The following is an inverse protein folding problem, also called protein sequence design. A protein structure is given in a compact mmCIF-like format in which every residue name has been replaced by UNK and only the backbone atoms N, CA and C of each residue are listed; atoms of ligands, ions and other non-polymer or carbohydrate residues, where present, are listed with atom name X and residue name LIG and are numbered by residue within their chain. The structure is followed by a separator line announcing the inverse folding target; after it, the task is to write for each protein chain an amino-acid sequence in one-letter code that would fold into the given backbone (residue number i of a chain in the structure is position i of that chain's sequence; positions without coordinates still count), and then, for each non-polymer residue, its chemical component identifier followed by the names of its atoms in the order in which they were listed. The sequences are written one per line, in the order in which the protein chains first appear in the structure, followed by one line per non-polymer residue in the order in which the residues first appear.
data_IF_962454582082
#
_entry.id   IF_962454582082
#
_cell.length_a   1.000
_cell.length_b   1.000
_cell.length_c   1.000
_cell.angle_alpha   90.00
_cell.angle_beta   90.00
_cell.angle_gamma   90.00
#
_symmetry.space_group_name_H-M   'P 1'
#
loop_
_entity.id
_entity.type
_entity.pdbx_description
1 polymer ?
#
# COMPACT_ATOMS: atom_id res chain seq x y z
N UNK A 1 9.69 -21.21 3.44
CA UNK A 1 9.30 -19.77 2.65
C UNK A 1 10.40 -18.74 2.29
N UNK A 2 10.32 -18.36 0.90
CA UNK A 2 11.40 -17.44 0.81
C UNK A 2 11.30 -15.97 1.28
N UNK A 3 12.15 -15.73 1.95
CA UNK A 3 12.47 -14.27 2.50
C UNK A 3 12.65 -13.38 1.22
N UNK A 4 12.39 -11.89 1.27
CA UNK A 4 12.52 -11.67 0.18
C UNK A 4 12.69 -9.83 0.69
N UNK A 5 14.03 -9.11 0.46
CA UNK A 5 14.26 -7.69 0.21
C UNK A 5 13.45 -6.30 -0.15
N UNK A 6 12.87 -5.80 0.40
CA UNK A 6 11.47 -5.11 -0.16
C UNK A 6 11.95 -3.64 0.03
N UNK A 7 12.62 -2.47 -0.40
CA UNK A 7 13.01 -1.50 -0.53
C UNK A 7 11.43 -0.53 -1.12
N UNK A 8 11.52 0.79 -1.00
CA UNK A 8 11.13 1.59 -1.38
C UNK A 8 11.65 2.59 -1.92
N UNK A 9 11.19 3.50 -3.27
CA UNK A 9 11.79 5.09 -3.08
C UNK A 9 10.75 5.62 -3.67
N UNK A 10 10.95 6.92 -3.55
CA UNK A 10 10.12 8.13 -3.66
C UNK A 10 10.83 8.80 -4.75
N UNK A 11 9.84 9.08 -5.93
CA UNK A 11 10.40 10.06 -6.88
C UNK A 11 8.82 10.95 -7.04
N UNK A 12 9.27 12.24 -7.28
CA UNK A 12 8.14 13.19 -7.67
C UNK A 12 7.65 13.25 -9.13
N UNK A 13 6.12 13.11 -9.15
CA UNK A 13 5.88 13.32 -10.77
C UNK A 13 6.68 13.34 -11.67
N UNK A 14 6.56 14.70 -11.33
CA UNK A 14 7.48 15.34 -12.39
C UNK A 14 8.62 14.48 -13.02
N UNK A 15 9.02 13.31 -12.51
CA UNK A 15 10.44 12.16 -12.80
C UNK A 15 9.30 11.31 -13.21
N UNK A 16 8.27 11.46 -13.25
CA UNK A 16 8.11 9.70 -13.66
C UNK A 16 8.30 9.28 -14.56
N UNK A 17 8.49 10.54 -15.85
CA UNK A 17 9.35 10.29 -17.40
C UNK A 17 10.79 9.76 -17.17
N UNK A 18 11.66 10.46 -16.39
CA UNK A 18 13.09 10.08 -16.48
C UNK A 18 13.29 8.53 -15.44
N UNK A 19 11.84 7.99 -14.97
CA UNK A 19 12.49 6.71 -14.26
C UNK A 19 11.92 5.89 -15.28
N UNK A 20 11.15 6.34 -16.13
CA UNK A 20 10.99 5.06 -16.90
C UNK A 20 12.07 4.94 -17.74
N UNK A 21 12.35 6.06 -18.54
CA UNK A 21 13.84 6.32 -19.30
C UNK A 21 14.40 5.51 -18.73
N UNK A 22 14.86 6.00 -17.62
CA UNK A 22 16.04 5.38 -16.07
C UNK A 22 15.75 3.57 -16.73
N UNK A 23 14.60 3.47 -16.70
CA UNK A 23 14.29 1.36 -16.58
C UNK A 23 14.56 1.35 -18.22
N UNK A 24 14.21 1.60 -19.29
CA UNK A 24 14.51 1.50 -20.25
C UNK A 24 15.64 1.25 -20.70
N UNK A 25 16.41 2.30 -20.51
CA UNK A 25 18.09 2.61 -20.81
C UNK A 25 18.85 1.48 -20.21
N UNK A 26 17.95 1.02 -18.83
CA UNK A 26 18.94 -0.21 -18.06
C UNK A 26 18.19 -1.62 -18.95
N UNK A 27 18.09 -1.71 -19.72
CA UNK A 27 17.03 -3.21 -20.53
C UNK A 27 15.76 -3.69 -19.62
N UNK A 28 15.25 -2.59 -18.57
CA UNK A 28 14.23 -2.84 -17.76
C UNK A 28 13.14 -3.13 -19.09
N UNK A 29 11.80 -4.31 -18.23
CA UNK A 29 10.69 -4.57 -19.48
C UNK A 29 9.52 -4.45 -18.74
N UNK A 30 8.65 -4.52 -19.26
CA UNK A 30 6.89 -4.56 -18.60
C UNK A 30 6.82 -5.91 -18.26
N UNK A 31 6.75 -6.23 -16.80
CA UNK A 31 6.14 -8.14 -16.30
C UNK A 31 5.23 -8.18 -16.28
N UNK A 32 4.03 -7.40 -16.28
CA UNK A 32 2.07 -7.73 -16.44
C UNK A 32 1.26 -6.21 -16.93
N UNK A 33 0.44 -6.62 -17.45
CA UNK A 33 -0.14 -5.73 -18.11
C UNK A 33 -0.53 -4.26 -16.39
N UNK A 34 -0.63 -3.41 -17.11
CA UNK A 34 -1.42 -1.98 -15.49
C UNK A 34 -2.54 -2.16 -15.47
N UNK A 35 -2.56 -2.26 -14.32
CA UNK A 35 -3.37 -1.80 -13.54
C UNK A 35 -4.21 -1.24 -12.37
N UNK A 36 -5.38 -0.91 -12.16
CA UNK A 36 -6.09 0.04 -11.23
C UNK A 36 -5.82 -0.99 -9.75
N UNK A 37 -5.50 -0.36 -8.44
CA UNK A 37 -5.52 -0.88 -7.38
C UNK A 37 -6.10 0.34 -6.18
N UNK A 38 -7.33 -0.59 -5.83
CA UNK A 38 -8.17 0.17 -4.98
C UNK A 38 -8.12 -0.67 -3.65
N UNK A 39 -7.88 0.33 -2.49
CA UNK A 39 -7.86 -0.26 -0.54
C UNK A 39 -8.74 0.28 -0.39
N UNK A 40 -9.47 0.17 0.66
CA UNK A 40 -10.34 0.61 1.68
C UNK A 40 -9.36 -0.20 2.98
N UNK A 41 -9.25 0.88 3.67
CA UNK A 41 -7.89 0.12 4.89
C UNK A 41 -9.02 0.27 6.31
N UNK A 42 -9.07 -0.15 7.29
CA UNK A 42 -9.79 -0.38 8.22
C UNK A 42 -8.94 0.31 9.66
N UNK A 43 -9.01 0.85 10.20
CA UNK A 43 -8.82 1.12 12.15
C UNK A 43 -9.56 1.10 12.62
N UNK A 44 -9.08 1.28 13.78
CA UNK A 44 -10.25 1.44 15.27
C UNK A 44 -10.03 3.27 15.50
N UNK A 45 -11.16 3.30 16.18
CA UNK A 45 -11.32 5.01 16.83
C UNK A 45 -10.08 5.85 17.10
N UNK A 46 -9.11 5.11 17.59
CA UNK A 46 -7.88 5.59 18.40
C UNK A 46 -6.68 5.68 17.00
N UNK A 47 -7.13 5.08 15.65
CA UNK A 47 -6.20 5.12 14.80
C UNK A 47 -4.71 3.85 15.34
N UNK A 48 -5.27 3.10 16.26
CA UNK A 48 -3.83 2.56 16.88
C UNK A 48 -2.97 1.60 15.96
N UNK A 49 -3.41 0.79 14.87
CA UNK A 49 -2.70 0.83 13.63
C UNK A 49 -1.52 1.54 12.70
N UNK A 50 -2.46 2.92 12.53
CA UNK A 50 -1.65 3.86 12.06
C UNK A 50 -0.32 4.19 13.10
N UNK A 51 -0.77 4.35 14.33
CA UNK A 51 0.21 4.78 15.45
C UNK A 51 1.57 3.51 15.92
N UNK A 52 0.77 2.57 15.89
CA UNK A 52 1.90 1.55 15.67
C UNK A 52 2.79 1.62 14.40
N UNK A 53 2.29 1.81 13.28
CA UNK A 53 2.96 1.72 12.13
C UNK A 53 3.93 3.16 11.88
N UNK A 54 3.55 3.81 12.79
CA UNK A 54 4.78 5.38 12.52
C UNK A 54 5.95 4.79 13.75
N UNK A 55 5.19 4.64 15.12
CA UNK A 55 6.28 4.10 15.56
C UNK A 55 7.37 2.89 15.49
N UNK A 56 6.90 2.02 14.42
CA UNK A 56 7.66 1.10 14.29
C UNK A 56 7.31 -0.33 15.19
N UNK A 57 6.48 0.00 16.27
CA UNK A 57 6.27 -1.15 16.75
C UNK A 57 5.75 -2.67 16.14
N UNK A 58 5.98 -3.73 16.89
CA UNK A 58 5.66 -5.13 16.99
C UNK A 58 4.79 -5.93 18.00
N UNK A 59 4.31 -6.57 17.92
CA UNK A 59 3.24 -6.59 16.43
C UNK A 59 2.60 -5.79 15.87
N UNK A 60 2.47 -5.33 14.92
CA UNK A 60 0.89 -4.73 14.41
C UNK A 60 0.55 -4.65 13.10
N UNK A 61 -0.69 -4.72 12.61
CA UNK A 61 -1.85 -5.40 11.69
C UNK A 61 -1.84 -4.03 10.59
N UNK A 62 -2.39 -4.88 9.47
CA UNK A 62 -2.85 -3.41 8.51
C UNK A 62 -3.99 -4.30 8.09
N UNK A 63 -5.27 -3.98 8.38
CA UNK A 63 -6.78 -4.52 7.97
C UNK A 63 -7.08 -3.75 6.42
N UNK A 64 -7.23 -4.21 5.26
CA UNK A 64 -8.20 -3.78 4.26
C UNK A 64 -8.88 -4.43 3.39
N UNK A 65 -9.89 -3.82 2.86
CA UNK A 65 -10.37 -4.38 1.86
C UNK A 65 -9.75 -4.32 0.69
N UNK A 66 -9.26 -5.31 -0.70
CA UNK A 66 -8.80 -4.79 -1.68
C UNK A 66 -9.47 -5.44 -3.08
N UNK A 67 -9.31 -4.14 -4.08
CA UNK A 67 -9.94 -5.04 -5.19
C UNK A 67 -9.00 -4.02 -6.47
N UNK A 68 -9.40 -4.52 -7.85
CA UNK A 68 -8.11 -4.36 -8.99
C UNK A 68 -9.28 -3.37 -9.78
N UNK A 69 -10.13 -2.57 -9.38
CA UNK A 69 -10.90 -1.81 -10.32
C UNK A 69 -10.95 -0.43 -9.52
N UNK A 70 -11.64 0.69 -10.07
CA UNK A 70 -11.80 1.67 -9.06
C UNK A 70 -13.19 1.51 -8.87
N UNK A 71 -14.01 0.90 -9.17
CA UNK A 71 -15.96 0.66 -8.84
C UNK A 71 -15.41 0.38 -7.11
N UNK A 72 -17.16 0.21 -6.45
CA UNK A 72 -17.01 -0.01 -5.60
C UNK A 72 -17.05 -1.44 -4.63
N UNK A 73 -16.45 -1.41 -3.42
CA UNK A 73 -16.27 -2.85 -3.01
C UNK A 73 -17.37 -3.69 -2.87
N UNK A 74 -17.30 -4.90 -4.05
CA UNK A 74 -18.33 -5.93 -3.99
C UNK A 74 -17.46 -6.98 -3.05
N UNK A 75 -18.75 -8.41 -3.14
CA UNK A 75 -17.95 -10.03 -2.97
C UNK A 75 -17.37 -10.63 -3.89
N UNK A 76 -17.72 -10.07 -5.05
CA UNK A 76 -17.05 -10.75 -6.23
C UNK A 76 -15.96 -9.88 -6.82
N UNK A 77 -15.66 -8.57 -6.74
CA UNK A 77 -14.42 -8.22 -6.82
C UNK A 77 -13.27 -7.86 -5.91
N UNK A 78 -13.62 -8.06 -4.73
CA UNK A 78 -12.99 -7.77 -3.49
C UNK A 78 -12.39 -8.71 -2.76
N UNK A 79 -11.31 -8.66 -2.11
CA UNK A 79 -11.11 -9.49 -1.03
C UNK A 79 -10.13 -8.97 0.24
N UNK A 80 -10.70 -9.21 1.30
CA UNK A 80 -10.54 -9.29 3.06
C UNK A 80 -8.63 -9.20 2.64
N UNK A 81 -7.89 -8.12 3.14
CA UNK A 81 -6.56 -8.64 3.02
C UNK A 81 -6.44 -8.37 4.75
N UNK A 82 -5.11 -9.11 6.00
CA UNK A 82 -5.05 -8.71 6.82
C UNK A 82 -3.25 -9.07 6.67
N UNK A 83 -2.77 -8.02 6.89
CA UNK A 83 -1.13 -8.10 6.94
C UNK A 83 -0.40 -7.39 8.41
N UNK A 84 0.12 -8.65 8.59
CA UNK A 84 1.23 -8.62 10.16
C UNK A 84 2.50 -8.41 9.79
N UNK A 85 2.60 -7.66 10.84
CA UNK A 85 4.47 -7.12 11.19
C UNK A 85 5.14 -7.72 12.02
N UNK A 86 5.46 -8.97 12.57
CA UNK A 86 6.33 -9.04 13.85
C UNK A 86 7.33 -9.10 14.03
N UNK A 87 8.37 -9.25 14.91
CA UNK A 87 9.78 -9.85 14.97
C UNK A 87 10.14 -11.05 14.35
N UNK A 88 9.25 -12.02 14.03
CA UNK A 88 9.47 -12.98 13.42
C UNK A 88 9.48 -12.90 11.74
N UNK A 89 8.65 -12.13 11.15
CA UNK A 89 8.67 -11.57 10.29
C UNK A 89 7.32 -10.59 9.66
N UNK A 90 7.09 -11.04 8.38
CA UNK A 90 5.78 -10.57 7.60
C UNK A 90 5.04 -11.65 6.83
N UNK A 91 3.52 -11.38 7.80
CA UNK A 91 2.66 -12.13 7.46
C UNK A 91 1.21 -11.93 6.66
N UNK A 92 0.95 -12.24 5.60
CA UNK A 92 -0.52 -11.78 4.94
C UNK A 92 -1.16 -13.00 4.83
N UNK A 93 -2.65 -12.62 4.90
CA UNK A 93 -4.11 -13.86 4.75
C UNK A 93 -4.45 -12.76 3.97
N UNK A 94 -5.20 -13.68 3.23
CA UNK A 94 -6.20 -13.29 1.90
C UNK A 94 -7.44 -14.04 1.88
N UNK A 95 -9.07 -13.34 2.23
CA UNK A 95 -10.03 -14.50 2.42
C UNK A 95 -10.86 -13.70 1.17
N UNK A 96 -11.67 -14.30 0.48
CA UNK A 96 -13.27 -14.00 -0.03
C UNK A 96 -13.54 -13.95 1.37
N UNK A 97 -14.82 -12.79 1.43
CA UNK A 97 -16.19 -12.89 2.53
C UNK A 97 -17.07 -12.65 2.00
N UNK A 98 -18.01 -13.33 2.02
CA UNK A 98 -19.89 -12.67 1.75
C UNK A 98 -20.09 -11.95 3.15
N UNK A 99 -19.62 -11.45 4.01
CA UNK A 99 -19.90 -10.21 4.73
C UNK A 99 -19.40 -8.86 4.25
N UNK A 100 -18.94 -8.78 3.52
CA UNK A 100 -17.62 -8.04 3.06
C UNK A 100 -18.75 -6.82 3.00
N UNK A 101 -20.00 -6.68 2.40
CA UNK A 101 -20.82 -5.49 2.82
C UNK A 101 -20.79 -5.21 4.38
N UNK A 102 -21.07 -6.00 4.97
CA UNK A 102 -21.72 -5.73 6.65
C UNK A 102 -20.15 -5.40 7.27
N UNK A 103 -18.92 -5.61 7.15
CA UNK A 103 -17.76 -5.25 7.42
C UNK A 103 -17.34 -3.54 6.70
N UNK A 104 -18.04 -3.35 5.48
CA UNK A 104 -17.78 -1.64 4.75
C UNK A 104 -18.82 -0.96 5.50
N UNK A 105 -19.62 -1.37 6.37
CA UNK A 105 -20.73 -0.86 6.90
C UNK A 105 -20.83 -0.70 8.53
N UNK A 106 -20.09 -1.56 8.82
CA UNK A 106 -19.76 -1.81 10.21
C UNK A 106 -18.84 -2.00 11.09
N UNK A 107 -17.63 -2.38 9.94
CA UNK A 107 -16.26 -3.30 10.61
C UNK A 107 -16.44 -3.85 10.79
N UNK A 108 -14.89 -4.54 11.30
CA UNK A 108 -14.59 -5.99 11.35
C UNK A 108 -13.78 -6.15 12.64
N UNK A 109 -14.23 -7.08 13.74
CA UNK A 109 -13.69 -6.80 15.01
C UNK A 109 -12.45 -7.89 14.87
N UNK A 110 -11.13 -7.18 15.52
CA UNK A 110 -10.25 -7.66 15.28
C UNK A 110 -9.80 -7.99 17.14
N UNK A 111 -8.85 -9.03 17.56
CA UNK A 111 -8.58 -9.43 18.56
C UNK A 111 -7.51 -8.23 19.40
N UNK A 112 -6.92 -7.89 18.61
CA UNK A 112 -5.37 -6.69 18.98
C UNK A 112 -6.08 -5.49 19.06
N UNK A 113 -7.37 -4.99 18.29
CA UNK A 113 -7.77 -3.70 17.80
C UNK A 113 -8.73 -3.03 18.02
N UNK A 114 -9.64 -4.44 18.31
CA UNK A 114 -11.07 -4.36 18.62
C UNK A 114 -11.95 -3.98 17.73
N UNK A 115 -12.51 -2.97 17.60
CA UNK A 115 -13.79 -2.79 16.19
C UNK A 115 -12.80 -1.64 15.18
N UNK A 116 -12.95 -2.25 13.96
CA UNK A 116 -12.30 -1.63 13.66
C UNK A 116 -12.82 -1.22 11.69
N UNK A 117 -13.17 -0.06 11.77
CA UNK A 117 -14.25 0.55 10.72
C UNK A 117 -13.11 0.81 9.60
N UNK A 118 -14.11 1.21 8.38
CA UNK A 118 -13.33 1.71 7.23
C UNK A 118 -13.00 3.30 7.64
N UNK A 119 -11.74 3.44 7.52
CA UNK A 119 -10.83 5.04 7.75
C UNK A 119 -11.17 5.52 6.32
N UNK A 120 -10.41 5.06 5.58
CA UNK A 120 -10.06 5.52 4.17
C UNK A 120 -9.64 4.89 2.68
N UNK A 121 -10.10 5.12 1.93
CA UNK A 121 -9.77 4.46 0.14
C UNK A 121 -8.45 4.91 -0.32
N UNK A 122 -7.69 4.36 -0.53
CA UNK A 122 -6.71 4.90 -1.48
C UNK A 122 -6.32 4.16 -2.79
N UNK A 123 -6.51 4.52 -3.80
CA UNK A 123 -6.59 3.91 -5.36
C UNK A 123 -5.76 4.74 -5.63
N UNK A 124 -4.77 3.61 -6.65
CA UNK A 124 -3.65 4.31 -7.57
C UNK A 124 -3.50 3.47 -8.47
N UNK A 125 -2.75 3.55 -10.24
CA UNK A 125 -2.66 2.72 -10.98
C UNK A 125 -0.85 2.40 -10.78
N UNK A 126 -0.63 0.68 -11.38
CA UNK A 126 0.15 -0.31 -10.76
C UNK A 126 0.90 -0.42 -12.16
N UNK A 127 2.42 -0.85 -12.47
CA UNK A 127 2.84 -0.95 -13.39
C UNK A 127 3.96 -1.72 -12.99
N UNK A 128 3.93 -2.76 -13.45
CA UNK A 128 4.97 -4.07 -13.03
C UNK A 128 6.27 -3.84 -14.51
N UNK A 129 7.67 -3.80 -13.54
CA UNK A 129 8.85 -4.04 -14.51
C UNK A 129 9.61 -4.78 -13.79
N UNK A 130 10.42 -5.58 -14.69
CA UNK A 130 11.76 -6.14 -14.14
C UNK A 130 12.75 -5.56 -15.44
N UNK A 131 14.47 -4.99 -13.98
CA UNK A 131 15.13 -4.59 -14.51
C UNK A 131 16.56 -4.99 -13.42
N UNK A 132 17.28 -5.21 -14.06
CA UNK A 132 18.82 -5.82 -13.40
C UNK A 132 18.21 -7.01 -12.49
N UNK A 133 17.29 -8.10 -12.95
CA UNK A 133 16.58 -9.46 -11.85
C UNK A 133 15.99 -8.76 -10.67
N UNK A 134 15.71 -7.52 -10.45
CA UNK A 134 14.78 -7.18 -9.35
C UNK A 134 13.22 -7.07 -10.19
N UNK A 135 12.39 -7.30 -9.67
CA UNK A 135 10.92 -6.80 -9.56
C UNK A 135 10.30 -5.36 -8.75
N UNK A 136 10.52 -4.57 -9.91
CA UNK A 136 9.89 -3.46 -9.76
C UNK A 136 8.03 -3.09 -9.68
N UNK A 137 7.59 -2.24 -8.34
CA UNK A 137 6.34 -2.05 -9.23
C UNK A 137 6.38 -0.87 -8.88
N UNK A 138 5.88 0.42 -9.81
CA UNK A 138 5.69 1.86 -9.86
C UNK A 138 3.89 2.50 -9.51
N UNK A 139 3.51 3.01 -8.65
CA UNK A 139 2.52 3.54 -8.06
C UNK A 139 2.45 4.75 -8.37
N UNK A 140 2.02 4.96 -9.14
CA UNK A 140 1.75 6.47 -9.37
C UNK A 140 0.33 6.94 -9.35
N UNK A 141 -0.62 8.39 -9.67
CA UNK A 141 -1.77 8.54 -9.81
C UNK A 141 -2.48 8.50 -8.33
N UNK A 142 -1.62 8.22 -7.16
CA UNK A 142 -2.10 7.82 -5.91
C UNK A 142 -3.22 8.72 -5.51
N UNK A 143 -4.34 8.17 -4.65
CA UNK A 143 -5.26 8.96 -4.56
C UNK A 143 -6.01 8.37 -3.15
N UNK A 144 -6.23 9.39 -2.28
CA UNK A 144 -6.46 9.21 -1.08
C UNK A 144 -8.27 9.74 -0.78
N UNK A 145 -8.86 9.31 -0.34
CA UNK A 145 -10.15 9.54 0.09
C UNK A 145 -10.77 9.07 1.29
N UNK A 146 -10.90 10.44 2.58
CA UNK A 146 -11.87 9.20 3.16
C UNK A 146 -12.65 8.71 3.54
N UNK A 147 -13.26 7.96 4.01
CA UNK A 147 -14.33 6.74 4.16
C UNK A 147 -15.13 7.06 5.63
N UNK A 148 -16.56 7.19 6.11
CA UNK A 148 -17.12 7.72 6.89
C UNK A 148 -18.42 7.13 6.97
N UNK A 149 -18.85 6.20 7.92
CA UNK A 149 -20.00 5.70 7.80
C UNK A 149 -20.15 4.86 6.10
N UNK A 150 -19.29 4.21 5.98
CA UNK A 150 -19.51 2.92 4.89
C UNK A 150 -19.36 3.75 3.58
N UNK A 151 -18.94 4.68 3.37
CA UNK A 151 -19.19 5.88 2.55
C UNK A 151 -18.00 6.54 1.93
N UNK A 152 -17.37 6.89 0.64
CA UNK A 152 -16.31 7.30 0.37
C UNK A 152 -16.96 9.19 0.36
N UNK A 153 -16.10 9.91 1.56
CA UNK A 153 -16.08 11.52 1.01
C UNK A 153 -16.25 11.99 -0.24
N UNK A 154 -16.73 12.78 -0.53
CA UNK A 154 -16.46 13.63 -2.12
C UNK A 154 -14.95 14.28 -1.95
N UNK A 155 -14.12 14.67 -0.93
CA UNK A 155 -12.90 15.58 -0.88
C UNK A 155 -11.91 14.41 -1.47
N UNK A 156 -10.98 14.76 -2.23
CA UNK A 156 -9.87 13.49 -2.61
C UNK A 156 -8.79 14.20 -3.09
N UNK A 157 -7.68 13.76 -2.37
CA UNK A 157 -6.65 13.88 -2.29
C UNK A 157 -5.63 13.31 -2.72
N UNK A 158 -4.28 13.90 -3.70
CA UNK A 158 -3.79 13.52 -4.24
C UNK A 158 -1.70 13.45 -4.37
N UNK A 159 -1.56 12.22 -4.24
CA UNK A 159 0.12 12.34 -3.53
C UNK A 159 0.95 12.82 -5.09
N UNK A 160 1.43 14.08 -4.82
CA UNK A 160 2.57 14.11 -5.47
C UNK A 160 3.90 13.39 -6.17
N UNK A 161 3.95 12.54 -5.59
CA UNK A 161 4.85 11.21 -5.34
C UNK A 161 4.14 9.98 -5.88
N UNK A 162 5.22 9.57 -7.25
CA UNK A 162 5.64 8.13 -7.36
C UNK A 162 6.41 6.99 -6.77
N UNK A 163 5.77 6.33 -5.68
CA UNK A 163 6.56 5.46 -5.35
C UNK A 163 6.76 3.70 -5.75
N UNK A 164 8.24 3.59 -5.94
CA UNK A 164 8.45 2.56 -6.45
C UNK A 164 8.74 1.24 -5.52
N UNK A 165 8.48 0.18 -5.36
CA UNK A 165 8.72 -0.98 -4.60
C UNK A 165 9.80 -2.10 -5.16
N UNK A 166 10.91 -2.48 -5.25
CA UNK A 166 11.95 -3.09 -5.52
C UNK A 166 11.73 -4.28 -4.87
N UNK A 167 11.34 -4.90 -5.17
CA UNK A 167 11.61 -6.55 -4.51
C UNK A 167 12.45 -7.65 -5.21
N UNK A 168 13.58 -7.62 -4.15
CA UNK A 168 14.50 -8.85 -4.42
C UNK A 168 14.50 -10.10 -3.76
N UNK A 169 15.19 -11.20 -4.55
CA UNK A 169 15.55 -12.11 -3.47
C UNK A 169 16.45 -11.93 -1.80
N UNK A 170 16.11 -12.73 -1.15
CA UNK A 170 17.35 -13.07 -0.19
C UNK A 170 18.93 -12.86 -0.27
N UNK A 171 19.29 -13.13 -1.16
CA UNK A 171 20.67 -13.64 -1.93
C UNK A 171 20.96 -12.31 -2.67
N UNK A 172 20.11 -11.35 -3.18
CA UNK A 172 20.92 -9.94 -3.28
C UNK A 172 21.49 -8.80 -2.49
N UNK A 173 22.55 -9.00 -2.32
CA UNK A 173 23.33 -7.83 -1.38
C UNK A 173 22.67 -6.41 -1.54
N UNK A 174 22.38 -5.91 -0.46
CA UNK A 174 22.04 -4.36 -0.45
C UNK A 174 23.15 -3.16 -1.16
N UNK A 175 24.05 -3.77 -0.78
CA UNK A 175 25.05 -3.17 -2.12
C UNK A 175 24.54 -3.17 -3.45
N UNK A 176 24.30 -4.26 -4.23
CA UNK A 176 23.85 -4.26 -5.10
C UNK A 176 22.28 -3.53 -5.36
N UNK A 177 21.93 -3.14 -4.35
CA UNK A 177 20.43 -2.65 -4.86
C UNK A 177 20.77 -0.91 -4.15
N UNK A 178 21.46 -0.52 -4.04
CA UNK A 178 22.09 0.67 -3.80
C UNK A 178 22.83 1.30 -4.73
N UNK A 179 23.50 0.17 -5.16
CA UNK A 179 24.84 0.76 -6.78
C UNK A 179 23.68 0.58 -8.29
N UNK A 180 22.76 -0.32 -8.00
CA UNK A 180 21.99 -0.22 -9.56
C UNK A 180 20.72 0.58 -9.22
N UNK A 181 20.17 1.24 -8.17
CA UNK A 181 18.94 1.75 -8.30
C UNK A 181 19.63 3.35 -7.49
N UNK A 182 19.97 4.12 -8.01
CA UNK A 182 20.93 5.54 -7.46
C UNK A 182 18.95 6.10 -6.77
N UNK A 183 18.25 5.95 -6.55
CA UNK A 183 17.15 7.01 -5.90
C UNK A 183 17.12 6.83 -4.82
N UNK A 184 16.47 8.09 -4.22
CA UNK A 184 16.16 8.26 -3.22
C UNK A 184 15.53 7.28 -2.43
N UNK A 185 15.99 6.33 -1.13
CA UNK A 185 15.03 5.34 -0.06
C UNK A 185 14.20 5.86 0.71
N UNK A 186 13.02 5.84 0.86
CA UNK A 186 11.83 6.00 1.73
C UNK A 186 11.31 5.08 2.88
N UNK A 187 10.61 5.27 3.98
CA UNK A 187 9.81 4.14 4.85
C UNK A 187 8.61 4.56 4.05
N UNK A 188 7.96 3.93 3.34
CA UNK A 188 6.32 4.66 3.17
C UNK A 188 5.71 3.49 2.92
N UNK A 189 3.88 3.96 4.01
CA UNK A 189 2.98 3.29 4.17
C UNK A 189 2.27 3.96 3.47
N UNK A 190 1.39 3.64 2.18
CA UNK A 190 0.24 4.36 1.57
C UNK A 190 -0.80 4.76 2.44
N UNK A 191 -1.13 3.72 3.56
CA UNK A 191 -2.43 4.47 4.79
C UNK A 191 -1.69 5.40 5.44
N UNK A 192 -0.62 5.33 5.83
CA UNK A 192 0.02 6.59 7.06
C UNK A 192 0.20 7.94 6.27
N UNK A 193 0.31 7.57 5.10
CA UNK A 193 0.79 8.99 3.96
C UNK A 193 -1.09 9.42 3.98
N UNK A 194 -1.75 9.10 3.79
CA UNK A 194 -3.02 9.30 3.40
C UNK A 194 -3.66 9.62 4.55
N UNK A 195 -3.54 9.20 5.90
CA UNK A 195 -4.23 9.55 7.38
C UNK A 195 -3.24 10.97 7.38
N UNK A 196 -2.04 11.21 6.77
CA UNK A 196 -1.55 12.24 7.58
C UNK A 196 -2.05 13.47 6.28
N UNK A 197 -1.93 13.23 5.22
CA UNK A 197 -2.53 13.94 3.96
C UNK A 197 -4.40 14.36 3.96
N UNK A 198 -4.73 13.54 4.72
CA UNK A 198 -6.30 14.12 4.92
C UNK A 198 -6.82 14.14 6.05
N UNK A 199 -5.44 14.53 6.58
CA UNK A 199 -5.35 15.57 8.32
C UNK A 199 -6.56 14.41 9.39
N UNK A 200 -6.79 13.40 9.19
CA UNK A 200 -7.49 12.25 10.15
C UNK A 200 -6.79 12.09 11.64
N UNK A 201 -5.90 12.18 11.72
CA UNK A 201 -5.22 11.98 12.73
C UNK A 201 -5.54 13.61 13.63
N UNK A 202 -6.07 14.43 13.38
CA UNK A 202 -6.03 16.42 14.24
C UNK A 202 -6.96 15.52 15.55
N UNK A 203 -6.62 14.77 16.89
CA UNK A 203 -6.85 14.87 18.16
C UNK A 203 -5.70 15.48 19.19
N UNK A 204 -5.20 16.11 18.61
CA UNK A 204 -4.03 16.75 20.19
C UNK A 204 -4.47 18.56 20.04
#
# INVERSE_FOLDING_TARGET
MSFRKEEKLKIHKNKLYDLIDWINSNGGYILHEKRIVSSTYFDNDQFQMYHDSEEGSVPRKKIRIRSYTNESHTENNSLLEVKISSVEGRYKTVSKSSNLKKYLAIGVLDSDYGICRPVLRVSYRRIYYKVHKIRLTIDHDIRYRRVYNGKECSFLEKDPDVIVELKAGSNVSTKYLYQMFPFDRVRFSKYSRAVQMLRMNMHM
#
